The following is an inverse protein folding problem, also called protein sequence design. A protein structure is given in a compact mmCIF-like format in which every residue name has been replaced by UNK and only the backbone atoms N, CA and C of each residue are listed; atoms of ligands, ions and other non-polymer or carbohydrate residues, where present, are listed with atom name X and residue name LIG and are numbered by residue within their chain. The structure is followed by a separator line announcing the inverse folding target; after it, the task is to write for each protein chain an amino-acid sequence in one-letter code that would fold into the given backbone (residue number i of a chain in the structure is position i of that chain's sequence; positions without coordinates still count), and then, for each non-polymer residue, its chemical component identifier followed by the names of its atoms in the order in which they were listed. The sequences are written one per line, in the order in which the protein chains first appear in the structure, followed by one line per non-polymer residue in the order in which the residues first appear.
data_IF_917944119920
#
_entry.id   IF_917944119920
#
_cell.length_a   1.000
_cell.length_b   1.000
_cell.length_c   1.000
_cell.angle_alpha   90.00
_cell.angle_beta   90.00
_cell.angle_gamma   90.00
#
_symmetry.space_group_name_H-M   'P 1'
#
loop_
_entity.id
_entity.type
_entity.pdbx_description
1 polymer ?
#
# COMPACT_ATOMS: atom_id res chain seq x y z
N UNK A 1 -2.51 -1.64 11.40
CA UNK A 1 -2.91 -2.72 10.41
C UNK A 1 -2.16 -3.17 9.91
N UNK A 2 -2.02 -4.21 9.59
CA UNK A 2 -0.79 -5.22 8.31
C UNK A 2 -1.77 -5.54 7.03
N UNK A 3 -3.08 -4.91 7.49
CA UNK A 3 -4.10 -4.90 6.10
C UNK A 3 -4.75 -3.91 6.22
N UNK A 4 -5.16 -3.35 4.56
CA UNK A 4 -5.68 -2.15 4.08
C UNK A 4 -7.22 -2.41 4.48
N UNK A 5 -7.44 -1.26 4.68
CA UNK A 5 -9.47 -1.29 5.03
C UNK A 5 -10.05 -0.76 3.79
N UNK A 6 -10.61 -1.87 2.80
CA UNK A 6 -11.56 -1.75 1.56
C UNK A 6 -12.79 -1.46 1.51
N UNK A 7 -12.96 -1.35 3.24
CA UNK A 7 -14.68 -1.81 3.49
C UNK A 7 -15.53 0.15 3.30
N UNK A 8 -15.76 0.28 1.98
CA UNK A 8 -15.87 2.03 1.78
C UNK A 8 -17.25 2.30 1.62
N UNK A 9 -18.41 3.20 2.20
CA UNK A 9 -19.51 3.37 1.32
C UNK A 9 -19.33 3.60 0.12
N UNK A 10 -20.19 3.81 -0.47
CA UNK A 10 -20.33 4.56 -1.89
C UNK A 10 -19.58 5.82 -2.33
N UNK A 11 -20.65 6.93 -0.96
CA UNK A 11 -19.59 8.12 -0.70
C UNK A 11 -18.17 8.37 -0.63
N UNK A 12 -17.60 6.96 -0.18
CA UNK A 12 -16.46 7.27 0.42
C UNK A 12 -15.68 6.58 -1.03
N UNK A 13 -16.19 5.60 -1.92
CA UNK A 13 -15.59 5.50 -3.53
C UNK A 13 -15.59 6.36 -4.34
N UNK A 14 -16.72 7.51 -4.41
CA UNK A 14 -16.54 8.57 -5.00
C UNK A 14 -15.63 9.65 -4.54
N UNK A 15 -15.33 9.77 -3.35
CA UNK A 15 -14.00 10.97 -3.04
C UNK A 15 -13.26 9.96 -3.24
N UNK A 16 -13.02 9.41 -2.90
CA UNK A 16 -11.35 8.22 -3.21
C UNK A 16 -10.76 8.09 -4.70
N UNK A 17 -11.82 7.54 -5.42
CA UNK A 17 -11.25 7.23 -6.62
C UNK A 17 -12.90 7.39 -7.98
N UNK A 18 -12.94 9.41 -7.84
CA UNK A 18 -13.82 9.60 -8.51
C UNK A 18 -13.88 9.51 -9.85
N UNK A 19 -12.68 9.54 -10.64
CA UNK A 19 -12.89 8.85 -11.96
C UNK A 19 -13.41 7.14 -11.87
N UNK A 20 -13.13 6.49 -11.59
CA UNK A 20 -13.59 4.73 -11.36
C UNK A 20 -14.87 4.44 -10.77
N UNK A 21 -15.45 5.76 -10.03
CA UNK A 21 -17.04 5.55 -9.69
C UNK A 21 -17.59 6.99 -9.91
N UNK A 22 -18.00 7.35 -11.46
CA UNK A 22 -18.14 8.40 -11.74
C UNK A 22 -19.95 8.34 -11.22
N UNK A 23 -20.52 8.04 -10.95
CA UNK A 23 -21.67 7.88 -10.38
C UNK A 23 -22.45 7.40 -9.41
N UNK A 24 -23.48 8.04 -8.62
CA UNK A 24 -23.82 7.55 -6.82
C UNK A 24 -24.42 5.75 -7.42
N UNK A 25 -25.07 5.61 -8.76
CA UNK A 25 -25.73 4.20 -8.65
C UNK A 25 -24.87 3.61 -9.17
N UNK A 26 -23.80 3.53 -9.98
CA UNK A 26 -22.43 2.78 -10.37
C UNK A 26 -21.52 2.22 -8.78
N UNK A 27 -21.25 3.48 -7.77
CA UNK A 27 -20.72 3.19 -6.70
C UNK A 27 -21.37 2.77 -5.38
N UNK A 28 -22.80 2.38 -5.72
CA UNK A 28 -23.65 1.84 -4.90
C UNK A 28 -23.56 0.42 -4.73
N UNK A 29 -22.98 -0.10 -6.11
CA UNK A 29 -22.89 -1.73 -6.60
C UNK A 29 -21.98 -2.37 -5.73
N UNK A 30 -21.05 -1.87 -4.97
CA UNK A 30 -19.88 -1.74 -4.79
C UNK A 30 -19.93 -1.54 -3.09
N UNK A 31 -20.70 -0.76 -2.27
CA UNK A 31 -21.22 -0.31 -1.00
C UNK A 31 -20.69 -1.42 -0.02
N UNK A 32 -19.79 -1.45 0.82
CA UNK A 32 -19.37 -2.19 1.49
C UNK A 32 -18.92 -3.77 1.28
N UNK A 33 -19.06 -3.53 0.13
CA UNK A 33 -18.28 -5.38 -0.48
C UNK A 33 -16.33 -4.96 -1.20
N UNK A 34 -15.61 -5.34 0.44
CA UNK A 34 -14.44 -4.90 -0.14
C UNK A 34 -13.65 -5.81 -0.94
N UNK A 35 -13.99 -7.18 -1.03
CA UNK A 35 -13.36 -7.92 -2.17
C UNK A 35 -13.56 -7.48 -4.12
N UNK A 36 -15.05 -7.20 -3.97
CA UNK A 36 -15.27 -6.61 -5.10
C UNK A 36 -14.79 -5.50 -5.60
N UNK A 37 -14.59 -4.09 -4.61
CA UNK A 37 -13.62 -2.96 -4.93
C UNK A 37 -12.35 -3.11 -5.08
N UNK A 38 -11.68 -4.44 -4.21
CA UNK A 38 -10.05 -4.59 -4.34
C UNK A 38 -10.47 -5.24 -5.80
N UNK A 39 -11.03 -6.14 -6.23
CA UNK A 39 -10.75 -6.56 -7.69
C UNK A 39 -11.39 -5.95 -9.10
N UNK A 40 -12.07 -4.30 -8.11
CA UNK A 40 -12.04 -3.73 -9.32
C UNK A 40 -11.36 -2.25 -9.52
N UNK A 41 -10.72 -2.17 -8.27
CA UNK A 41 -10.02 -0.83 -8.18
C UNK A 41 -8.37 -1.28 -8.65
N UNK A 42 -8.16 -2.14 -8.60
CA UNK A 42 -6.60 -3.00 -8.99
C UNK A 42 -6.54 -3.67 -9.73
N UNK A 43 -7.67 -3.87 -10.62
CA UNK A 43 -7.32 -4.54 -11.82
C UNK A 43 -6.73 -4.15 -12.79
N UNK A 44 -5.87 -4.95 -13.43
CA UNK A 44 -5.28 -4.08 -14.84
C UNK A 44 -4.02 -3.16 -14.43
N UNK A 45 -3.80 -3.67 -13.17
CA UNK A 45 -2.52 -2.54 -12.97
C UNK A 45 -1.67 -3.54 -12.04
N UNK A 46 -0.41 -2.85 -11.88
CA UNK A 46 0.97 -3.53 -11.11
C UNK A 46 0.50 -5.13 -11.24
N UNK A 47 0.58 -5.33 -12.16
CA UNK A 47 1.01 -7.01 -12.71
C UNK A 47 -0.79 -7.93 -12.58
N UNK A 48 -1.51 -7.12 -11.52
CA UNK A 48 -2.90 -7.63 -11.57
C UNK A 48 -3.27 -8.33 -13.08
N UNK A 49 -4.65 -9.83 -13.00
CA UNK A 49 -5.42 -9.87 -14.22
C UNK A 49 -6.63 -8.55 -14.03
N UNK A 50 -7.40 -9.08 -15.16
CA UNK A 50 -8.97 -8.23 -15.27
C UNK A 50 -9.52 -8.74 -13.48
N UNK A 51 -10.75 -7.89 -13.55
CA UNK A 51 -11.69 -8.24 -11.95
C UNK A 51 -11.87 -9.17 -11.91
N UNK A 52 -12.42 -10.65 -12.95
CA UNK A 52 -12.45 -11.75 -12.72
C UNK A 52 -11.49 -12.75 -12.77
N UNK A 53 -9.82 -12.20 -12.35
CA UNK A 53 -8.80 -13.09 -12.00
C UNK A 53 -9.20 -13.10 -9.96
N UNK A 54 -9.47 -11.93 -9.08
CA UNK A 54 -9.70 -12.02 -7.95
C UNK A 54 -8.17 -11.24 -7.63
N UNK A 55 -7.33 -11.17 -8.45
CA UNK A 55 -6.01 -10.88 -8.53
C UNK A 55 -5.86 -9.29 -7.16
N UNK A 56 -6.90 -8.57 -7.64
CA UNK A 56 -6.86 -7.65 -6.50
C UNK A 56 -7.13 -7.48 -5.30
N UNK A 57 -7.89 -8.58 -5.18
CA UNK A 57 -8.09 -8.81 -3.62
C UNK A 57 -6.84 -9.96 -2.83
N UNK A 58 -6.33 -10.57 -4.27
CA UNK A 58 -5.07 -11.51 -3.45
C UNK A 58 -4.22 -10.92 -3.48
N UNK A 59 -3.93 -9.58 -3.95
CA UNK A 59 -2.39 -9.02 -3.82
C UNK A 59 -2.94 -7.73 -2.53
N UNK A 60 -3.90 -7.38 -2.60
CA UNK A 60 -4.24 -6.33 -1.84
C UNK A 60 -3.03 -5.82 -0.87
N UNK A 61 -3.38 -4.40 -0.49
CA UNK A 61 -2.26 -3.79 0.69
C UNK A 61 -1.73 -4.68 2.08
N UNK A 62 -1.07 -5.17 2.14
CA UNK A 62 -0.41 -5.86 3.56
C UNK A 62 0.66 -5.68 3.95
N UNK A 63 0.78 -5.74 5.01
CA UNK A 63 2.66 -5.67 6.01
C UNK A 63 2.42 -4.06 6.27
N UNK A 64 2.93 -3.59 6.39
CA UNK A 64 3.80 -2.35 7.61
C UNK A 64 3.69 -1.70 6.13
N UNK A 65 4.23 -1.70 5.16
CA UNK A 65 4.70 -0.79 3.76
C UNK A 65 2.66 -0.51 2.92
N UNK A 66 1.73 -1.84 3.39
CA UNK A 66 1.10 -1.90 2.52
C UNK A 66 1.19 -2.39 1.16
N UNK A 67 2.51 -2.88 1.03
CA UNK A 67 2.51 -3.48 -0.22
C UNK A 67 1.50 -4.29 -1.13
N UNK A 68 1.04 -3.49 -2.35
CA UNK A 68 -0.05 -3.61 -3.47
C UNK A 68 -0.14 -4.43 -4.57
N UNK A 69 -0.30 -4.97 -5.28
CA UNK A 69 -0.26 -6.05 -6.82
C UNK A 69 0.63 -6.29 -6.91
N UNK A 70 0.59 -7.82 -7.48
CA UNK A 70 0.85 -9.28 -7.80
C UNK A 70 2.52 -8.93 -8.27
N UNK A 71 2.68 -8.33 -8.76
CA UNK A 71 4.15 -7.73 -9.49
C UNK A 71 5.10 -7.61 -8.67
N UNK A 72 4.51 -6.63 -7.41
CA UNK A 72 5.74 -6.02 -6.07
C UNK A 72 5.16 -7.07 -5.59
N UNK A 73 4.38 -8.15 -5.23
CA UNK A 73 4.62 -9.15 -4.74
C UNK A 73 5.52 -10.45 -4.31
N UNK A 74 5.73 -9.82 -5.98
CA UNK A 74 6.59 -11.07 -6.69
C UNK A 74 8.24 -10.46 -6.44
N UNK A 75 8.07 -9.30 -6.65
CA UNK A 75 9.71 -8.82 -6.28
C UNK A 75 10.11 -8.64 -4.55
N UNK A 76 9.20 -8.52 -4.30
CA UNK A 76 9.23 -9.16 -2.25
C UNK A 76 9.72 -10.26 -2.26
N UNK A 77 8.99 -11.17 -2.68
CA UNK A 77 9.03 -12.72 -2.89
C UNK A 77 10.85 -12.89 -2.93
N UNK A 78 11.19 -12.60 -4.26
CA UNK A 78 12.62 -12.76 -4.42
C UNK A 78 13.23 -11.82 -3.40
N UNK A 79 13.24 -10.52 -3.16
CA UNK A 79 13.94 -9.77 -2.03
C UNK A 79 14.21 -10.41 -0.75
N UNK A 80 13.17 -11.09 -0.30
CA UNK A 80 13.15 -11.44 1.07
C UNK A 80 13.10 -13.19 1.25
N UNK A 81 13.08 -13.55 -0.15
CA UNK A 81 13.15 -14.91 0.09
C UNK A 81 12.01 -15.94 0.37
N UNK A 82 11.00 -15.36 0.08
CA UNK A 82 9.83 -16.16 0.84
C UNK A 82 8.48 -15.78 -0.44
N UNK A 83 7.60 -17.31 -0.47
CA UNK A 83 7.04 -16.85 -1.07
C UNK A 83 5.38 -16.17 -1.07
N UNK A 84 5.52 -15.19 -0.89
CA UNK A 84 4.67 -13.94 -1.15
C UNK A 84 3.36 -14.12 -2.24
N UNK A 85 3.72 -14.64 -3.36
CA UNK A 85 3.14 -15.12 -4.35
C UNK A 85 1.76 -15.95 -4.04
N UNK A 86 2.09 -17.12 -3.90
CA UNK A 86 1.09 -18.15 -3.37
C UNK A 86 0.85 -17.96 -1.82
N UNK A 87 1.29 -17.71 -1.25
CA UNK A 87 0.77 -17.21 0.28
C UNK A 87 0.92 -15.74 0.43
N UNK A 88 0.17 -14.55 -0.08
CA UNK A 88 0.38 -13.25 0.33
C UNK A 88 -0.12 -12.73 2.07
N UNK A 89 -0.73 -13.62 2.50
CA UNK A 89 -1.19 -13.67 4.00
C UNK A 89 -0.10 -13.97 5.03
N UNK A 90 1.13 -13.89 4.54
CA UNK A 90 2.46 -13.98 5.12
C UNK A 90 2.75 -13.03 6.07
N UNK A 91 2.59 -11.80 4.99
CA UNK A 91 2.49 -10.34 5.24
C UNK A 91 1.89 -9.50 6.49
N UNK A 92 0.74 -10.51 7.09
CA UNK A 92 0.13 -10.15 8.21
C UNK A 92 1.10 -10.36 9.32
N UNK A 93 1.85 -11.29 9.28
CA UNK A 93 2.65 -12.01 10.70
C UNK A 93 3.73 -10.63 10.73
N UNK A 94 4.15 -10.44 11.67
CA UNK A 94 4.95 -9.61 12.43
C UNK A 94 6.07 -9.45 11.77
N UNK A 95 7.27 -10.46 11.92
CA UNK A 95 8.20 -10.69 11.11
C UNK A 95 8.39 -10.56 9.41
N UNK A 96 7.66 -11.30 8.24
CA UNK A 96 7.43 -10.63 7.26
C UNK A 96 6.81 -9.38 6.92
N UNK A 97 5.79 -8.82 7.74
CA UNK A 97 5.72 -7.14 7.43
C UNK A 97 6.87 -6.51 7.55
N UNK A 98 7.85 -6.59 8.46
CA UNK A 98 8.77 -5.87 8.67
C UNK A 98 9.73 -6.14 7.75
N UNK A 99 10.11 -7.49 7.22
CA UNK A 99 10.88 -7.64 6.29
C UNK A 99 10.89 -7.26 4.98
N UNK A 100 9.19 -7.16 4.67
CA UNK A 100 8.94 -6.63 3.83
C UNK A 100 9.02 -4.72 3.69
N UNK A 101 8.79 -4.46 4.32
CA UNK A 101 9.14 -3.21 4.40
C UNK A 101 10.46 -2.20 4.61
N UNK A 102 11.55 -3.34 5.44
CA UNK A 102 12.65 -3.20 4.83
C UNK A 102 13.38 -3.26 3.51
N UNK A 103 12.67 -4.15 2.98
CA UNK A 103 13.07 -4.36 1.32
C UNK A 103 12.39 -2.87 0.72
N UNK A 104 11.34 -2.84 0.79
CA UNK A 104 11.15 -1.77 -0.09
C UNK A 104 11.70 -0.44 0.50
N UNK A 105 12.15 -0.34 1.89
CA UNK A 105 13.51 0.82 1.89
C UNK A 105 14.33 1.16 1.28
N UNK A 106 14.97 -0.41 1.13
CA UNK A 106 15.71 -0.74 -0.14
C UNK A 106 15.82 -0.05 -1.36
N UNK A 107 14.79 -0.88 -1.72
CA UNK A 107 14.22 -1.09 -2.97
C UNK A 107 14.01 0.25 -3.97
N UNK A 108 13.74 1.26 -3.23
CA UNK A 108 13.63 3.08 -3.27
C UNK A 108 14.38 3.71 -2.60
N UNK A 109 16.21 3.28 -2.59
CA UNK A 109 16.86 4.03 -2.08
C UNK A 109 16.54 4.62 -0.81
N UNK A 110 15.99 4.40 -0.22
CA UNK A 110 15.35 5.62 1.01
C UNK A 110 16.18 6.60 1.71
N UNK A 111 17.55 5.55 2.05
CA UNK A 111 18.70 6.20 2.48
C UNK A 111 19.09 7.43 2.23
N UNK A 112 18.95 7.60 0.97
CA UNK A 112 19.47 8.81 0.06
C UNK A 112 18.59 9.99 0.52
N UNK A 113 17.57 9.92 0.80
CA UNK A 113 16.93 10.94 1.39
C UNK A 113 17.03 10.79 2.68
N UNK A 114 16.87 9.71 3.54
CA UNK A 114 16.93 9.96 5.38
C UNK A 114 17.76 10.48 5.61
N UNK A 115 19.17 10.25 4.81
CA UNK A 115 20.59 10.37 5.39
C UNK A 115 20.64 11.91 5.34
N UNK A 116 20.25 12.77 4.29
CA UNK A 116 20.32 14.13 4.38
C UNK A 116 18.74 15.18 5.00
N UNK A 117 18.07 13.97 5.89
CA UNK A 117 16.79 14.44 5.92
C UNK A 117 15.51 15.35 5.60
N UNK A 118 15.79 14.48 3.84
CA UNK A 118 15.22 14.58 3.25
C UNK A 118 13.35 14.14 3.36
N UNK A 119 12.63 14.50 4.16
CA UNK A 119 11.12 14.00 4.47
C UNK A 119 10.45 13.97 3.00
N UNK A 120 10.50 15.30 2.85
CA UNK A 120 9.74 15.45 1.05
C UNK A 120 10.29 14.53 -0.05
N UNK A 121 11.29 14.62 -0.10
CA UNK A 121 12.00 13.43 -1.41
C UNK A 121 11.51 12.02 -0.96
N UNK A 122 11.60 11.24 0.60
CA UNK A 122 11.17 10.26 1.39
C UNK A 122 9.90 9.72 1.04
N UNK A 123 9.17 11.03 1.20
CA UNK A 123 7.43 10.92 1.26
C UNK A 123 7.16 10.47 -0.20
N UNK A 124 8.03 11.26 -1.13
CA UNK A 124 7.24 10.91 -2.66
C UNK A 124 8.04 9.60 -3.47
N UNK A 125 9.13 9.44 -2.97
CA UNK A 125 9.53 8.23 -3.30
C UNK A 125 8.78 6.79 -2.76
N UNK A 126 8.30 6.83 -1.64
CA UNK A 126 7.72 6.16 -1.25
C UNK A 126 6.05 5.50 -1.33
N UNK A 127 5.29 6.69 -1.77
CA UNK A 127 3.49 7.25 -1.41
C UNK A 127 3.31 7.41 -3.52
N UNK A 128 4.66 8.27 -4.42
CA UNK A 128 4.38 8.53 -5.32
C UNK A 128 3.29 9.91 -5.31
N UNK A 129 3.89 10.52 -4.02
CA UNK A 129 3.00 11.91 -3.70
C UNK A 129 3.08 12.30 -2.55
N UNK A 130 2.11 13.37 -2.44
CA UNK A 130 2.80 14.15 -0.60
C UNK A 130 2.03 13.80 0.47
N UNK A 131 0.55 12.37 0.21
CA UNK A 131 -0.38 12.14 1.28
C UNK A 131 0.55 12.21 2.30
N UNK A 132 -0.24 12.78 3.32
CA UNK A 132 0.67 12.70 5.01
C UNK A 132 1.73 13.12 5.13
N UNK A 133 2.16 14.28 3.94
CA UNK A 133 3.53 14.79 4.27
C UNK A 133 3.59 15.72 5.85
N UNK A 134 2.49 16.19 5.74
CA UNK A 134 2.81 16.93 7.15
C UNK A 134 2.33 16.32 8.57
N UNK A 135 1.60 15.56 8.75
CA UNK A 135 1.67 14.10 9.47
C UNK A 135 3.18 13.28 9.75
N UNK A 136 3.94 12.86 8.69
CA UNK A 136 4.96 12.41 8.24
C UNK A 136 6.05 13.42 9.28
N UNK A 137 6.06 14.55 8.38
CA UNK A 137 7.17 15.82 8.86
C UNK A 137 7.13 15.50 10.91
N UNK A 138 5.68 16.37 11.26
CA UNK A 138 5.79 16.20 12.83
C UNK A 138 6.07 14.81 13.51
N UNK A 139 5.91 13.42 13.08
CA UNK A 139 6.20 12.43 13.29
C UNK A 139 7.76 12.08 13.44
N UNK A 140 8.33 12.58 12.34
CA UNK A 140 9.60 12.79 12.41
C UNK A 140 10.38 13.43 13.61
N UNK A 141 10.09 14.67 12.96
CA UNK A 141 10.78 15.82 14.46
C UNK A 141 10.37 15.27 15.61
N UNK A 142 9.45 14.74 16.18
CA UNK A 142 9.32 13.95 17.69
C UNK A 142 10.30 12.84 18.10
N UNK A 143 10.28 12.24 16.69
CA UNK A 143 11.03 10.94 16.94
C UNK A 143 12.46 11.57 16.81
N UNK A 144 13.12 11.93 16.54
CA UNK A 144 14.38 12.87 16.53
C UNK A 144 14.70 13.91 17.99
N UNK A 145 13.17 14.16 18.01
CA UNK A 145 13.69 15.07 19.74
C UNK A 145 14.02 14.18 20.78
N UNK A 146 13.55 12.69 20.52
CA UNK A 146 13.93 11.82 21.62
C UNK A 146 14.64 10.61 21.55
N UNK A 147 15.21 10.73 20.02
CA UNK A 147 16.35 9.90 19.81
C UNK A 147 17.87 11.08 19.84
N UNK A 148 17.79 11.46 20.21
CA UNK A 148 19.53 12.71 20.59
C UNK A 148 19.33 13.53 22.00
N UNK A 149 18.18 13.36 22.83
CA UNK A 149 18.08 13.37 23.78
C UNK A 149 18.82 11.85 24.97
#
# INVERSE_FOLDING_TARGET
RLSENLNYSWRGLMATWDKRFPSESFARQFHRQPEKIANYVYASRMGNGPPSSGDGWKYRGRGLKHLTGKYNYARCSGGIGMDLVSDPDQLLETVPAARSAAWYWADVDANLFADVGDVDGLTYAINGGYNGLDDRRALTERALAVMVA
#
